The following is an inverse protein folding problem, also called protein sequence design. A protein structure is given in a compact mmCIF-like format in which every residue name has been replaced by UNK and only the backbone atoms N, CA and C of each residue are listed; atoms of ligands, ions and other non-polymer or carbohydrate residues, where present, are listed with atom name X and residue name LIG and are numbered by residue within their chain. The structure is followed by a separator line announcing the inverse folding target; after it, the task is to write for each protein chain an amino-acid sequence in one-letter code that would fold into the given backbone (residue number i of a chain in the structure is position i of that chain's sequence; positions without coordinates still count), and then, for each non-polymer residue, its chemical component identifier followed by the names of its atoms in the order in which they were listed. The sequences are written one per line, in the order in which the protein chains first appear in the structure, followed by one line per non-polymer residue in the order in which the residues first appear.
data_IF_107698117265
#
_entry.id   IF_107698117265
#
_cell.length_a   1.000
_cell.length_b   1.000
_cell.length_c   1.000
_cell.angle_alpha   90.00
_cell.angle_beta   90.00
_cell.angle_gamma   90.00
#
_symmetry.space_group_name_H-M   'P 1'
#
loop_
_entity.id
_entity.type
_entity.pdbx_description
1 polymer ?
#
# COMPACT_ATOMS: atom_id res chain seq x y z
N UNK A 1 5.98 -11.56 -15.77
CA UNK A 1 5.30 -10.23 -15.66
C UNK A 1 6.01 -9.55 -14.38
N UNK A 2 6.70 -8.06 -14.45
CA UNK A 2 7.20 -7.86 -13.15
C UNK A 2 6.55 -7.36 -12.71
N UNK A 3 6.80 -7.38 -11.55
CA UNK A 3 5.78 -7.84 -9.81
C UNK A 3 4.60 -6.10 -10.05
N UNK A 4 5.91 -5.29 -10.21
CA UNK A 4 5.41 -3.71 -10.38
C UNK A 4 4.78 -3.93 -11.50
N UNK A 5 4.71 -4.31 -12.71
CA UNK A 5 3.65 -4.36 -13.46
C UNK A 5 2.61 -4.72 -13.21
N UNK A 6 2.04 -5.55 -12.44
CA UNK A 6 0.69 -6.03 -12.37
C UNK A 6 0.63 -4.87 -10.66
N UNK A 7 0.90 -4.80 -9.86
CA UNK A 7 0.48 -3.18 -9.31
C UNK A 7 0.21 -2.40 -9.99
N UNK A 8 0.94 -1.61 -11.05
CA UNK A 8 0.19 -0.48 -11.67
C UNK A 8 -0.90 -0.84 -12.35
N UNK A 9 -0.54 -2.43 -12.72
CA UNK A 9 -2.37 -2.47 -13.78
C UNK A 9 -3.29 -2.36 -12.71
N UNK A 10 -3.48 -2.95 -11.07
CA UNK A 10 -4.20 -2.88 -10.77
C UNK A 10 -4.42 -1.43 -10.01
N UNK A 11 -3.83 -0.52 -9.91
CA UNK A 11 -4.29 0.40 -9.29
C UNK A 11 -4.95 1.25 -10.26
N UNK A 12 -4.36 1.17 -11.69
CA UNK A 12 -5.05 1.74 -13.17
C UNK A 12 -6.06 1.17 -13.10
N UNK A 13 -6.51 0.12 -12.62
CA UNK A 13 -7.61 -0.90 -13.35
C UNK A 13 -8.99 0.02 -12.17
N UNK A 14 -8.37 -0.12 -10.63
CA UNK A 14 -9.19 0.33 -9.95
C UNK A 14 -9.87 1.50 -10.17
N UNK A 15 -8.64 2.66 -10.63
CA UNK A 15 -9.15 4.35 -10.70
C UNK A 15 -9.88 4.34 -11.93
N UNK A 16 -9.85 3.54 -12.91
CA UNK A 16 -10.80 3.17 -14.08
C UNK A 16 -12.50 2.83 -13.68
N UNK A 17 -12.72 1.45 -13.09
CA UNK A 17 -13.60 1.03 -12.95
C UNK A 17 -14.18 1.50 -11.62
N UNK A 18 -13.32 1.58 -10.55
CA UNK A 18 -13.94 2.27 -9.05
C UNK A 18 -14.56 0.39 -8.67
N UNK A 19 -13.94 -0.65 -9.14
CA UNK A 19 -14.42 -1.68 -8.27
C UNK A 19 -12.91 -2.08 -7.47
N UNK A 20 -12.92 -2.06 -6.19
CA UNK A 20 -12.04 -2.70 -5.51
C UNK A 20 -11.94 -3.72 -5.23
N UNK A 21 -13.25 -4.41 -5.44
CA UNK A 21 -13.30 -6.27 -5.08
C UNK A 21 -12.80 -6.49 -6.27
N UNK A 22 -12.47 -6.31 -7.53
CA UNK A 22 -11.24 -6.64 -8.29
C UNK A 22 -9.91 -6.75 -8.37
N UNK A 23 -9.56 -4.89 -7.89
CA UNK A 23 -8.60 -4.75 -7.95
C UNK A 23 -7.54 -5.11 -6.83
N UNK A 24 -8.12 -4.59 -5.61
CA UNK A 24 -7.75 -5.22 -4.35
C UNK A 24 -6.90 -6.61 -3.77
N UNK A 25 -7.62 -7.72 -4.71
CA UNK A 25 -6.39 -8.77 -4.13
C UNK A 25 -5.30 -8.97 -4.54
N UNK A 26 -5.05 -8.08 -5.48
CA UNK A 26 -3.47 -8.20 -6.42
C UNK A 26 -2.70 -6.94 -5.56
N UNK A 27 -3.57 -5.93 -5.14
CA UNK A 27 -2.58 -5.15 -4.30
C UNK A 27 -2.55 -6.14 -3.08
N UNK A 28 -3.48 -6.53 -2.53
CA UNK A 28 -2.61 -7.12 -1.18
C UNK A 28 -1.58 -8.04 -1.12
N UNK A 29 -1.75 -8.76 -1.99
CA UNK A 29 -0.79 -10.05 -2.80
C UNK A 29 0.62 -9.03 -2.81
N UNK A 30 0.37 -8.60 -3.17
CA UNK A 30 1.90 -7.73 -3.66
C UNK A 30 2.57 -6.97 -1.90
N UNK A 31 1.62 -6.64 -1.57
CA UNK A 31 2.04 -5.77 -0.23
C UNK A 31 2.71 -6.55 0.78
N UNK A 32 1.75 -7.89 0.58
CA UNK A 32 3.08 -9.22 1.86
C UNK A 32 3.51 -9.75 0.95
N UNK A 33 4.13 -10.10 -0.26
CA UNK A 33 5.15 -10.32 -0.80
C UNK A 33 6.44 -9.45 -1.12
N UNK A 34 6.22 -8.11 -1.34
CA UNK A 34 6.49 -7.15 -1.73
C UNK A 34 6.79 -6.12 -0.68
N UNK A 35 7.67 -5.37 -0.01
CA UNK A 35 7.92 -4.23 0.93
C UNK A 35 7.68 -3.02 0.05
N UNK A 36 8.63 -3.09 -0.94
CA UNK A 36 8.59 -2.02 -1.58
C UNK A 36 7.17 -2.01 -2.73
N UNK A 37 6.19 -2.50 -2.01
CA UNK A 37 4.96 -2.11 -3.35
C UNK A 37 3.91 -1.51 -1.83
N UNK A 38 4.32 -1.26 -1.03
CA UNK A 38 3.20 -0.83 0.38
C UNK A 38 3.03 0.19 0.19
N UNK A 39 4.16 1.12 -0.57
CA UNK A 39 3.61 2.49 -0.45
C UNK A 39 3.27 2.79 -1.71
N UNK A 40 2.71 2.29 -2.90
CA UNK A 40 1.87 2.31 -4.08
C UNK A 40 0.45 2.09 -3.50
N UNK A 41 0.49 1.02 -3.21
CA UNK A 41 -1.13 0.31 -2.06
C UNK A 41 -1.44 0.92 -1.49
N UNK A 42 -0.62 1.72 -0.63
CA UNK A 42 -1.34 3.04 0.75
C UNK A 42 -1.57 3.70 -0.15
N UNK A 43 -0.76 4.29 -1.08
CA UNK A 43 -0.92 5.61 -2.08
C UNK A 43 -2.56 5.12 -2.48
N UNK A 44 -3.11 4.34 -3.33
CA UNK A 44 -4.43 3.97 -3.88
C UNK A 44 -5.68 3.84 -3.07
N UNK A 45 -5.12 3.49 -1.89
CA UNK A 45 -6.15 3.22 -0.45
C UNK A 45 -6.23 4.56 -0.05
N UNK A 46 -5.65 5.44 0.41
CA UNK A 46 -5.93 6.77 0.76
C UNK A 46 -6.25 7.62 -0.67
N UNK A 47 -6.26 7.48 -1.97
CA UNK A 47 -6.68 8.21 -3.13
C UNK A 47 -8.56 7.50 -3.15
N UNK A 48 -8.50 6.33 -3.49
CA UNK A 48 -9.51 5.96 -3.71
C UNK A 48 -10.48 5.98 -1.91
N UNK A 49 -10.59 4.18 -1.84
CA UNK A 49 -11.53 3.97 -0.56
C UNK A 49 -10.75 3.12 0.18
N UNK A 50 -11.03 2.78 1.17
CA UNK A 50 -10.93 1.58 2.11
C UNK A 50 -12.27 0.64 1.86
N UNK A 51 -13.35 0.76 1.56
CA UNK A 51 -14.44 0.36 0.97
C UNK A 51 -14.60 -0.76 0.29
N UNK A 52 -14.88 -1.94 0.63
CA UNK A 52 -14.85 -2.94 -0.84
C UNK A 52 -13.81 -3.02 -0.59
N UNK A 53 -12.56 -3.21 0.08
CA UNK A 53 -11.14 -3.49 -0.35
C UNK A 53 -11.37 -4.48 1.41
N UNK A 54 -11.68 -5.72 1.47
CA UNK A 54 -11.69 -6.93 2.60
C UNK A 54 -10.00 -6.73 3.37
N UNK A 55 -10.51 -6.33 4.51
CA UNK A 55 -9.09 -6.31 5.15
C UNK A 55 -7.97 -5.27 5.18
N UNK A 56 -8.36 -3.94 4.18
CA UNK A 56 -7.53 -3.16 3.98
C UNK A 56 -7.08 -2.10 4.98
N UNK A 57 -7.91 -2.14 6.00
CA UNK A 57 -8.06 -1.16 7.34
C UNK A 57 -7.39 -1.95 8.42
N UNK A 58 -7.17 -3.40 8.43
CA UNK A 58 -6.41 -4.21 9.52
C UNK A 58 -5.33 -4.25 8.98
N UNK A 59 -4.64 -4.01 7.57
CA UNK A 59 -3.04 -4.28 7.27
C UNK A 59 -2.69 -2.84 7.19
N UNK A 60 -3.67 -1.66 7.19
CA UNK A 60 -3.06 -0.96 7.23
C UNK A 60 -2.33 -0.52 8.81
N UNK A 61 -3.62 -0.61 9.82
CA UNK A 61 -3.02 -0.64 11.47
C UNK A 61 -1.91 -1.20 11.69
N UNK A 62 -2.07 -2.82 11.07
CA UNK A 62 -0.42 -3.60 11.37
C UNK A 62 0.24 -2.86 10.52
N UNK A 63 0.61 -2.49 9.59
CA UNK A 63 1.80 -1.39 9.58
C UNK A 63 2.03 -0.05 9.75
N UNK A 64 1.11 0.80 10.74
CA UNK A 64 1.13 1.79 11.60
C UNK A 64 1.78 0.99 12.85
N UNK A 65 1.21 0.18 13.13
CA UNK A 65 1.89 -0.31 14.27
C UNK A 65 3.25 -1.32 14.59
N UNK A 66 3.87 -1.16 12.85
CA UNK A 66 4.95 -2.16 12.98
C UNK A 66 6.52 -1.13 13.73
N UNK A 67 7.08 -1.52 14.42
CA UNK A 67 8.31 -0.80 15.03
C UNK A 67 9.65 -0.77 13.85
N UNK A 68 9.78 -1.47 13.55
CA UNK A 68 10.61 -2.09 12.32
C UNK A 68 10.31 -2.20 10.98
N UNK A 69 10.07 -1.56 9.94
CA UNK A 69 9.54 -1.79 8.76
C UNK A 69 11.19 -2.00 7.65
N UNK A 70 10.99 -2.89 7.30
CA UNK A 70 11.55 -3.90 6.07
C UNK A 70 11.46 -3.15 4.76
N UNK A 71 11.60 -1.72 4.97
CA UNK A 71 11.42 -1.17 3.57
C UNK A 71 13.24 -0.80 3.34
N UNK A 72 13.60 -0.31 4.24
CA UNK A 72 15.56 -0.47 4.36
C UNK A 72 15.87 -2.19 3.59
N UNK A 73 16.50 -2.51 2.48
CA UNK A 73 17.18 -3.62 2.11
C UNK A 73 18.30 -3.92 2.92
N UNK A 74 18.71 -4.79 3.45
CA UNK A 74 19.97 -4.57 3.70
C UNK A 74 21.14 -4.21 3.43
N UNK A 75 21.30 -3.73 2.70
CA UNK A 75 22.51 -3.19 1.92
C UNK A 75 22.98 -1.65 2.23
N UNK A 76 22.45 -1.28 3.58
CA UNK A 76 22.15 0.04 3.92
C UNK A 76 21.11 1.27 3.88
N UNK A 77 20.46 1.29 5.26
CA UNK A 77 19.74 1.95 5.04
C UNK A 77 20.19 3.80 4.74
N UNK A 78 19.63 4.16 3.15
CA UNK A 78 19.93 5.70 2.93
C UNK A 78 18.55 6.36 3.55
N UNK A 79 19.39 7.88 3.49
CA UNK A 79 18.03 8.43 4.04
C UNK A 79 16.96 8.79 3.21
N UNK A 80 16.99 8.21 1.81
CA UNK A 80 15.87 8.16 1.04
C UNK A 80 14.94 6.93 1.90
N UNK A 81 15.32 6.58 2.15
CA UNK A 81 14.30 5.04 3.12
C UNK A 81 13.96 5.29 4.10
N UNK A 82 14.66 6.71 4.87
CA UNK A 82 13.70 7.47 6.22
C UNK A 82 12.33 8.15 5.38
N UNK A 83 12.25 8.72 4.46
CA UNK A 83 11.59 9.97 3.83
C UNK A 83 10.60 8.45 3.07
N UNK A 84 10.86 7.84 2.50
CA UNK A 84 9.78 6.73 1.94
C UNK A 84 8.65 6.12 3.18
N UNK A 85 9.92 5.60 4.17
CA UNK A 85 9.08 4.80 5.12
C UNK A 85 7.84 5.80 5.95
N UNK A 86 8.27 7.44 6.18
CA UNK A 86 7.25 8.43 7.03
C UNK A 86 6.04 8.27 5.80
N UNK A 87 6.14 8.52 4.73
CA UNK A 87 5.46 8.64 3.65
C UNK A 87 4.82 7.81 3.45
N UNK A 88 4.84 6.35 3.77
CA UNK A 88 4.16 5.29 3.61
C UNK A 88 2.95 5.13 4.73
N UNK A 89 3.92 5.90 5.97
CA UNK A 89 2.92 5.98 7.34
C UNK A 89 2.04 7.18 7.43
N UNK A 90 2.08 8.24 6.42
CA UNK A 90 1.24 9.57 6.29
C UNK A 90 -0.04 9.15 5.42
N UNK A 91 0.71 7.65 4.48
CA UNK A 91 -0.19 7.40 3.17
C UNK A 91 -1.36 6.29 4.01
N UNK A 92 -1.13 5.68 5.25
CA UNK A 92 -1.59 4.70 6.03
C UNK A 92 -2.76 5.20 7.25
N UNK A 93 -2.23 6.71 7.77
CA UNK A 93 -2.87 7.11 8.33
C UNK A 93 -4.21 7.83 7.60
N UNK A 94 -3.76 8.46 6.08
CA UNK A 94 -4.53 9.16 5.36
C UNK A 94 -5.78 8.24 5.31
N UNK A 95 -5.74 7.02 4.61
CA UNK A 95 -6.68 5.88 4.46
C UNK A 95 -7.60 5.12 5.44
N UNK A 96 -7.20 5.36 6.85
CA UNK A 96 -7.85 4.92 7.85
C UNK A 96 -8.88 5.76 8.36
N UNK A 97 -8.23 6.85 8.26
CA UNK A 97 -9.18 8.15 8.92
C UNK A 97 -10.45 8.53 8.14
N UNK A 98 -10.04 8.19 6.80
CA UNK A 98 -10.59 8.63 5.69
C UNK A 98 -11.81 7.93 5.69
N UNK A 99 -13.17 8.72 6.13
CA UNK A 99 -14.43 7.85 6.68
C UNK A 99 -14.92 8.12 5.05
N UNK A 100 -15.84 6.98 5.02
CA UNK A 100 -16.54 6.89 3.74
C UNK A 100 -17.76 8.16 3.35
#
# INVERSE_FOLDING_TARGET
MEPWTRVRAAVALWRVTDDPEGAWPVLRAAWETMPRTRGPAAACLADMTTAGAAGAVGLLDRELLSARRHNAIDNGADSHDIVEDERLLALCRRAVHRRP
#
